data_IF_240883810333
#
_entry.id   IF_240883810333
#
_cell.length_a   1.000
_cell.length_b   1.000
_cell.length_c   1.000
_cell.angle_alpha   90.00
_cell.angle_beta   90.00
_cell.angle_gamma   90.00
#
_symmetry.space_group_name_H-M   'P 1'
#
loop_
_entity.id
_entity.type
_entity.pdbx_description
1 polymer ?
#
# COMPACT_ATOMS: atom_id res chain seq x y z
N UNK A 1 24.45 1.80 -17.93
CA UNK A 1 23.62 2.05 -16.90
C UNK A 1 22.85 0.98 -16.91
N UNK A 2 23.13 -0.16 -16.13
CA UNK A 2 22.24 -1.51 -15.84
C UNK A 2 20.99 -1.52 -15.30
N UNK A 3 19.68 -1.62 -15.77
CA UNK A 3 18.56 -1.50 -14.84
C UNK A 3 18.85 -3.17 -14.99
N UNK A 4 18.97 -3.33 -13.38
CA UNK A 4 18.91 -4.94 -13.14
C UNK A 4 17.17 -5.04 -13.23
N UNK A 5 16.98 -5.98 -14.33
CA UNK A 5 15.61 -6.62 -14.17
C UNK A 5 15.21 -7.30 -13.33
N UNK A 6 14.60 -7.51 -12.53
CA UNK A 6 13.61 -8.48 -11.24
C UNK A 6 12.90 -9.12 -12.06
N UNK A 7 13.57 -10.60 -12.38
CA UNK A 7 12.94 -11.97 -13.12
C UNK A 7 12.00 -12.18 -11.70
N UNK A 8 10.56 -11.86 -12.47
CA UNK A 8 9.48 -13.02 -11.46
C UNK A 8 9.68 -14.19 -12.16
N UNK A 9 9.98 -15.10 -11.55
CA UNK A 9 9.85 -16.43 -12.14
C UNK A 9 8.49 -16.82 -12.35
N UNK A 10 7.85 -17.14 -13.10
CA UNK A 10 6.62 -18.06 -13.87
C UNK A 10 7.36 -19.43 -13.54
N UNK A 11 5.82 -20.16 -12.58
CA UNK A 11 6.12 -21.53 -12.08
C UNK A 11 4.71 -21.64 -13.31
N UNK A 12 4.99 -22.23 -14.03
CA UNK A 12 4.23 -23.43 -15.10
C UNK A 12 3.52 -24.59 -14.65
N UNK A 13 2.04 -24.42 -14.22
CA UNK A 13 1.87 -26.29 -13.81
C UNK A 13 0.55 -26.27 -14.67
N UNK A 14 0.26 -27.04 -15.73
CA UNK A 14 -0.43 -27.18 -16.77
C UNK A 14 -1.56 -27.83 -16.25
N UNK A 15 -3.08 -28.20 -16.09
CA UNK A 15 -4.24 -28.29 -17.43
C UNK A 15 -5.01 -27.82 -17.30
N UNK A 16 -5.56 -26.80 -18.45
CA UNK A 16 -7.14 -26.47 -18.02
C UNK A 16 -6.30 -24.40 -18.56
N UNK A 17 -5.96 -24.29 -19.53
CA UNK A 17 -5.46 -22.40 -19.68
C UNK A 17 -7.04 -21.36 -19.27
N UNK A 18 -7.55 -21.53 -18.36
CA UNK A 18 -7.93 -19.92 -18.25
C UNK A 18 -7.08 -19.08 -18.02
N UNK A 19 -6.44 -18.59 -18.99
CA UNK A 19 -5.58 -16.70 -19.13
C UNK A 19 -5.83 -15.91 -17.95
N UNK A 20 -5.72 -16.02 -16.50
CA UNK A 20 -5.64 -14.76 -16.01
C UNK A 20 -4.64 -13.80 -16.45
N UNK A 21 -4.84 -12.74 -17.15
CA UNK A 21 -4.15 -12.01 -17.78
C UNK A 21 -3.64 -10.93 -16.93
N UNK A 22 -2.62 -10.83 -16.29
CA UNK A 22 -1.60 -10.21 -15.44
C UNK A 22 -1.04 -8.92 -16.00
N UNK A 23 -1.81 -8.24 -16.77
CA UNK A 23 -1.83 -6.79 -17.28
C UNK A 23 -2.38 -5.76 -16.24
N UNK A 24 -1.34 -5.07 -15.94
CA UNK A 24 -1.72 -4.60 -15.14
C UNK A 24 -2.40 -2.93 -14.88
N UNK A 25 -2.93 -2.87 -16.05
CA UNK A 25 -4.20 -1.98 -16.81
C UNK A 25 -5.02 -2.72 -16.57
N UNK A 26 -5.88 -4.08 -16.16
CA UNK A 26 -6.42 -4.88 -15.66
C UNK A 26 -6.57 -5.05 -14.17
N UNK A 27 -5.43 -5.24 -13.89
CA UNK A 27 -5.40 -5.19 -12.29
C UNK A 27 -4.67 -4.68 -11.56
N UNK A 28 -5.72 -3.39 -11.21
CA UNK A 28 -5.51 -2.59 -10.19
C UNK A 28 -4.16 -3.12 -9.11
N UNK A 29 -3.07 -2.65 -8.87
CA UNK A 29 -1.96 -2.92 -8.03
C UNK A 29 -2.43 -2.53 -6.23
N UNK A 30 -2.01 -3.47 -5.30
CA UNK A 30 -2.11 -3.66 -4.20
C UNK A 30 -1.93 -2.17 -2.94
N UNK A 31 -1.13 -1.26 -4.03
CA UNK A 31 -0.70 -0.42 -3.38
C UNK A 31 -0.89 0.97 -4.12
N UNK A 32 -1.16 2.37 -3.23
CA UNK A 32 -0.84 3.24 -3.65
C UNK A 32 -0.08 3.82 -4.03
N UNK A 33 0.23 4.25 -5.55
CA UNK A 33 1.07 4.76 -6.02
C UNK A 33 1.57 6.63 -5.77
N UNK A 34 0.19 7.51 -5.80
CA UNK A 34 0.07 8.50 -5.52
C UNK A 34 -0.67 9.13 -3.81
N UNK A 35 -0.15 10.21 -3.60
CA UNK A 35 -0.40 10.84 -2.45
C UNK A 35 -2.55 11.31 -2.71
N UNK A 36 -3.58 11.13 -2.35
CA UNK A 36 -4.60 11.67 -2.34
C UNK A 36 -4.82 13.39 -2.30
N UNK A 37 -5.68 13.87 -3.45
CA UNK A 37 -5.74 15.82 -3.26
C UNK A 37 -6.34 16.18 -2.12
N UNK A 38 -6.87 15.45 -1.21
CA UNK A 38 -7.21 15.65 -0.31
C UNK A 38 -6.03 15.81 0.83
N UNK A 39 -5.35 15.20 0.49
CA UNK A 39 -3.71 14.46 1.67
C UNK A 39 -4.41 13.84 2.70
N UNK A 40 -5.40 13.43 2.46
CA UNK A 40 -6.16 12.16 4.15
C UNK A 40 -7.21 11.04 3.49
N UNK A 41 -6.61 10.53 4.51
CA UNK A 41 -7.09 8.65 3.99
C UNK A 41 -7.64 8.02 5.66
N UNK A 42 -8.71 7.05 4.93
CA UNK A 42 -9.36 6.79 5.89
C UNK A 42 -9.47 5.19 6.06
N UNK A 43 -9.07 4.65 7.16
CA UNK A 43 -8.91 3.06 7.39
C UNK A 43 -10.13 2.49 7.23
N UNK A 44 -10.27 1.75 6.69
CA UNK A 44 -10.85 0.37 6.36
C UNK A 44 -11.48 -0.95 6.56
N UNK A 45 -10.02 -0.97 7.30
CA UNK A 45 -9.72 -2.42 7.76
C UNK A 45 -10.55 -2.92 9.10
N UNK A 46 -11.22 -4.10 8.81
CA UNK A 46 -11.93 -4.29 10.20
C UNK A 46 -11.12 -4.45 11.19
N UNK A 47 -9.95 -4.90 11.65
CA UNK A 47 -8.70 -4.75 12.47
C UNK A 47 -8.65 -3.20 13.01
N UNK A 48 -8.37 -2.53 12.29
CA UNK A 48 -7.56 -1.63 11.90
C UNK A 48 -6.41 -1.29 11.39
N UNK A 49 -5.34 -0.21 11.52
CA UNK A 49 -4.10 -0.28 10.80
C UNK A 49 -2.78 0.32 11.75
N UNK A 50 -1.70 -0.78 11.85
CA UNK A 50 -0.71 0.05 12.73
C UNK A 50 -0.05 1.61 12.04
N UNK A 51 0.30 1.86 13.04
CA UNK A 51 1.27 3.09 12.88
C UNK A 51 2.86 2.79 13.89
N UNK A 52 3.81 3.10 12.87
CA UNK A 52 4.95 2.87 13.11
C UNK A 52 5.91 3.82 12.97
N UNK A 53 7.02 4.10 14.19
CA UNK A 53 8.19 5.24 14.13
C UNK A 53 8.68 4.83 12.61
N UNK A 54 9.39 4.05 12.35
CA UNK A 54 10.26 3.95 11.25
C UNK A 54 9.66 3.53 10.07
N UNK A 55 10.19 3.60 8.54
CA UNK A 55 9.94 3.55 7.71
C UNK A 55 9.68 2.25 7.23
N UNK A 56 10.43 1.07 7.78
CA UNK A 56 10.94 -0.38 7.73
C UNK A 56 9.94 -1.02 8.58
N UNK A 57 8.59 -0.56 9.06
CA UNK A 57 7.62 -0.70 10.12
C UNK A 57 8.25 -1.59 11.35
N UNK A 58 8.74 -0.51 11.44
CA UNK A 58 9.50 -1.32 13.27
C UNK A 58 9.42 0.06 14.03
N UNK A 59 9.17 -0.48 15.22
CA UNK A 59 8.92 0.53 16.31
C UNK A 59 7.27 0.68 16.53
N UNK A 60 6.27 -0.03 16.28
CA UNK A 60 4.88 0.13 16.35
C UNK A 60 4.23 1.37 17.27
N UNK A 61 3.77 2.37 17.24
CA UNK A 61 3.64 3.20 18.21
C UNK A 61 2.63 3.16 18.21
N UNK A 62 1.51 3.73 17.67
CA UNK A 62 0.04 3.33 17.88
C UNK A 62 -1.08 2.41 16.98
N UNK A 63 -2.23 2.13 17.04
CA UNK A 63 -3.04 1.93 15.76
C UNK A 63 -4.06 2.22 15.89
N UNK A 64 -4.65 2.25 14.60
CA UNK A 64 -5.63 3.43 14.51
C UNK A 64 -6.85 2.33 14.14
N UNK A 65 -8.57 2.26 14.63
CA UNK A 65 -9.51 2.01 14.15
C UNK A 65 -10.01 2.10 13.18
N UNK A 66 -10.84 1.33 12.22
CA UNK A 66 -11.68 1.22 11.30
C UNK A 66 -12.25 2.72 11.46
N UNK A 67 -12.52 3.62 10.16
CA UNK A 67 -13.08 4.74 10.18
C UNK A 67 -12.06 6.24 10.23
N UNK A 68 -10.83 5.79 10.98
CA UNK A 68 -9.66 6.71 11.25
C UNK A 68 -9.77 7.49 10.04
N UNK A 69 -9.65 8.68 10.05
CA UNK A 69 -9.18 9.88 9.20
C UNK A 69 -7.99 10.32 9.47
N UNK A 70 -6.95 9.87 8.13
CA UNK A 70 -5.42 9.96 8.54
C UNK A 70 -5.09 11.41 8.30
N UNK A 71 -3.90 12.31 7.97
CA UNK A 71 -3.49 13.21 7.55
C UNK A 71 -2.07 12.88 6.59
N UNK A 72 -2.27 12.80 5.88
CA UNK A 72 -0.50 12.05 4.83
C UNK A 72 -0.06 13.30 4.78
N UNK A 73 1.36 13.28 4.95
CA UNK A 73 2.26 14.53 3.92
C UNK A 73 3.31 13.90 3.06
N UNK A 74 3.77 12.79 2.28
CA UNK A 74 3.73 12.05 1.99
C UNK A 74 4.11 10.53 1.47
N UNK A 75 4.05 10.38 0.17
CA UNK A 75 4.11 8.61 0.45
C UNK A 75 5.95 8.34 -0.14
N UNK A 76 6.12 6.90 0.58
CA UNK A 76 7.05 6.86 0.78
C UNK A 76 7.26 4.83 -0.35
N UNK A 77 8.45 4.45 -1.08
CA UNK A 77 8.34 3.37 -1.42
C UNK A 77 9.29 2.91 -1.05
N UNK A 78 9.15 1.62 -0.73
CA UNK A 78 9.90 0.55 0.19
C UNK A 78 10.14 -0.82 -0.87
N UNK A 79 11.00 -0.82 -1.58
CA UNK A 79 10.71 -1.99 -2.83
C UNK A 79 9.85 -2.32 -3.21
N UNK A 80 8.56 -3.20 -3.16
CA UNK A 80 7.54 -3.14 -4.32
C UNK A 80 6.43 -3.00 -3.46
N UNK A 81 6.53 -1.87 -2.04
CA UNK A 81 5.67 -1.88 -1.50
C UNK A 81 5.23 0.18 -1.12
N UNK A 82 4.72 0.52 -0.87
CA UNK A 82 4.30 1.57 -0.84
C UNK A 82 3.80 2.12 0.93
N UNK A 83 4.34 3.49 1.66
CA UNK A 83 4.27 3.64 2.76
C UNK A 83 3.41 4.87 2.92
N UNK A 84 2.14 5.46 4.05
CA UNK A 84 1.90 6.78 3.97
C UNK A 84 2.73 7.80 4.92
N UNK A 85 3.63 7.98 5.20
CA UNK A 85 3.97 9.36 5.75
C UNK A 85 2.97 10.02 6.17
N UNK A 86 2.43 9.79 8.02
CA UNK A 86 1.30 11.01 8.30
C UNK A 86 1.99 12.29 8.72
N UNK A 87 1.37 13.42 9.40
CA UNK A 87 1.79 14.47 9.65
C UNK A 87 2.78 14.67 10.89
N UNK A 88 2.69 13.81 11.74
CA UNK A 88 3.12 13.43 12.98
C UNK A 88 4.43 12.68 12.94
N UNK A 89 4.57 12.10 11.05
CA UNK A 89 6.00 11.54 11.12
C UNK A 89 6.12 10.29 11.38
N UNK A 90 4.73 9.78 11.69
CA UNK A 90 4.78 8.22 11.79
C UNK A 90 4.28 7.55 10.32
N UNK A 91 4.48 6.58 10.29
CA UNK A 91 4.17 5.42 8.98
C UNK A 91 3.17 4.56 9.15
N UNK A 92 2.32 4.36 7.83
CA UNK A 92 1.51 3.36 7.95
C UNK A 92 1.01 3.10 6.40
N UNK A 93 0.66 1.71 6.69
CA UNK A 93 0.77 1.42 4.79
C UNK A 93 -0.45 1.93 3.80
N UNK A 94 -0.09 1.86 3.02
CA UNK A 94 -0.94 2.59 1.79
C UNK A 94 -1.19 1.85 0.84
N UNK A 95 -1.53 -0.14 1.34
CA UNK A 95 -2.11 -0.81 0.84
C UNK A 95 -3.83 -0.72 0.89
N UNK A 96 -4.58 -0.90 -0.59
CA UNK A 96 -5.66 -0.22 -0.77
C UNK A 96 -7.06 -1.53 -0.63
N UNK A 97 -6.62 -2.45 0.67
CA UNK A 97 -7.45 -3.69 1.10
C UNK A 97 -7.71 -2.96 2.74
N UNK A 98 -6.68 -1.99 3.12
CA UNK A 98 -6.61 -1.69 4.61
C UNK A 98 -7.08 -0.08 4.68
N UNK A 99 -6.66 1.36 3.91
CA UNK A 99 -6.74 2.26 3.74
C UNK A 99 -7.54 2.58 2.64
N UNK A 100 -8.23 3.75 2.01
CA UNK A 100 -9.04 4.33 1.21
C UNK A 100 -8.20 6.24 1.34
N UNK A 101 -8.28 6.51 0.02
CA UNK A 101 -8.16 7.63 -0.44
C UNK A 101 -9.32 8.66 -0.12
N UNK A 102 -9.46 9.67 0.61
CA UNK A 102 -10.55 10.43 0.58
C UNK A 102 -11.98 9.63 2.15
N UNK A 103 -12.90 10.59 2.10
CA UNK A 103 -13.86 9.99 2.43
C UNK A 103 -14.58 8.95 1.90
N UNK A 104 -15.07 7.36 2.75
CA UNK A 104 -15.81 6.76 2.38
C UNK A 104 -17.07 6.52 3.81
#
# INVERSE_FOLDING_TARGET
MALCATRFETSTMSEGLTYITANSKIVPGVYYQSIPKSKKITVISKRGVHAYKNKNLTNRVKSYKKGTRLTVKKLVKHNLTTRYQLKNGTYVTANRKLVIQGNH
#
